data_IF_982480008024
#
_entry.id   IF_982480008024
#
_cell.length_a   1.000
_cell.length_b   1.000
_cell.length_c   1.000
_cell.angle_alpha   90.00
_cell.angle_beta   90.00
_cell.angle_gamma   90.00
#
_symmetry.space_group_name_H-M   'P 1'
#
loop_
_entity.id
_entity.type
_entity.pdbx_description
1 polymer ?
#
# COMPACT_ATOMS: atom_id res chain seq x y z
N UNK A 1 -11.69 -33.99 -17.21
CA UNK A 1 -10.78 -33.17 -16.96
C UNK A 1 -10.61 -31.98 -15.94
N UNK A 2 -10.50 -32.83 -15.16
CA UNK A 2 -10.21 -31.54 -13.79
C UNK A 2 -9.12 -31.14 -13.48
N UNK A 3 -8.40 -30.17 -14.00
CA UNK A 3 -6.97 -29.90 -13.93
C UNK A 3 -6.74 -28.19 -14.12
N UNK A 4 -6.46 -27.36 -13.12
CA UNK A 4 -6.43 -25.92 -13.50
C UNK A 4 -5.28 -25.48 -14.29
N UNK A 5 -5.90 -25.06 -15.06
CA UNK A 5 -5.17 -24.35 -16.64
C UNK A 5 -3.84 -23.74 -16.49
N UNK A 6 -3.51 -23.06 -14.66
CA UNK A 6 -2.63 -22.84 -14.30
C UNK A 6 -2.22 -23.21 -12.76
N UNK A 7 -0.87 -23.33 -12.66
CA UNK A 7 -0.82 -23.42 -11.24
C UNK A 7 0.24 -22.62 -10.83
N UNK A 8 -0.35 -22.29 -9.56
CA UNK A 8 0.66 -20.59 -8.91
C UNK A 8 0.01 -21.24 -7.16
N UNK A 9 1.35 -20.37 -6.89
CA UNK A 9 1.27 -20.64 -5.02
C UNK A 9 1.14 -19.20 -4.76
N UNK A 10 0.43 -18.49 -3.92
CA UNK A 10 -0.21 -17.48 -3.43
C UNK A 10 0.32 -17.50 -1.76
N UNK A 11 1.45 -16.74 -1.45
CA UNK A 11 1.55 -16.44 0.16
C UNK A 11 1.54 -14.97 0.46
N UNK A 12 0.66 -14.43 1.57
CA UNK A 12 0.42 -13.07 1.95
C UNK A 12 0.54 -12.65 3.27
N UNK A 13 1.13 -12.25 3.70
CA UNK A 13 1.22 -11.87 5.37
C UNK A 13 1.08 -9.92 5.62
N UNK A 14 0.10 -9.78 6.34
CA UNK A 14 0.31 -8.92 6.59
C UNK A 14 -0.12 -8.61 8.18
N UNK A 15 0.56 -7.23 8.71
CA UNK A 15 0.51 -7.21 10.46
C UNK A 15 -0.03 -5.41 10.35
N UNK A 16 -0.61 -5.41 11.33
CA UNK A 16 -0.55 -4.10 12.05
C UNK A 16 -0.81 -3.69 13.46
N UNK A 17 0.10 -2.66 13.82
CA UNK A 17 0.67 -2.65 14.97
C UNK A 17 0.18 -1.12 15.86
N UNK A 18 -0.66 -0.95 16.96
CA UNK A 18 -1.33 0.27 17.38
C UNK A 18 -0.72 0.79 18.88
N UNK A 19 -0.01 1.79 19.08
CA UNK A 19 0.70 1.79 19.89
C UNK A 19 0.21 3.27 20.91
N UNK A 20 -0.19 3.52 21.93
CA UNK A 20 -0.69 4.47 22.38
C UNK A 20 0.55 4.91 23.17
N UNK A 21 1.56 5.61 23.50
CA UNK A 21 2.41 6.69 24.32
C UNK A 21 1.98 8.15 25.11
N UNK A 22 2.09 7.95 26.44
CA UNK A 22 1.10 8.90 27.56
C UNK A 22 -0.49 9.00 26.57
N UNK A 23 -1.15 10.01 27.47
CA UNK A 23 -2.55 10.10 26.99
C UNK A 23 -2.68 10.39 25.58
N UNK A 24 -1.67 11.19 24.74
CA UNK A 24 -2.36 11.94 23.29
C UNK A 24 -0.98 11.81 22.14
N UNK A 25 -0.50 10.45 22.21
CA UNK A 25 0.44 10.31 21.10
C UNK A 25 0.34 9.00 20.96
N UNK A 26 -0.22 8.67 19.77
CA UNK A 26 -0.52 7.06 19.23
C UNK A 26 0.00 6.60 17.49
N UNK A 27 0.84 5.66 17.55
CA UNK A 27 1.75 5.46 16.73
C UNK A 27 0.95 4.23 15.79
N UNK A 28 1.04 4.21 14.49
CA UNK A 28 0.55 3.10 13.34
C UNK A 28 1.02 2.61 12.80
N UNK A 29 1.77 1.49 12.84
CA UNK A 29 2.82 0.86 12.05
C UNK A 29 1.83 -0.24 11.24
N UNK A 30 2.05 -0.49 9.94
CA UNK A 30 1.82 -1.43 8.88
C UNK A 30 2.52 -2.11 7.73
N UNK A 31 2.75 -3.25 7.63
CA UNK A 31 3.17 -4.06 7.18
C UNK A 31 2.92 -4.99 6.06
N UNK A 32 3.11 -5.42 5.17
CA UNK A 32 2.04 -6.30 3.96
C UNK A 32 3.56 -7.11 3.20
N UNK A 33 3.41 -8.06 2.95
CA UNK A 33 4.91 -8.56 2.00
C UNK A 33 3.30 -9.58 1.42
N UNK A 34 4.08 -10.17 0.23
CA UNK A 34 3.39 -10.84 -0.52
C UNK A 34 4.07 -11.66 -2.13
N UNK A 35 3.65 -13.02 -1.96
CA UNK A 35 4.88 -13.81 -2.89
C UNK A 35 4.00 -14.59 -3.53
N UNK A 36 3.79 -14.50 -5.21
CA UNK A 36 2.95 -14.86 -6.06
C UNK A 36 4.48 -15.77 -6.89
N UNK A 37 4.08 -17.59 -6.54
CA UNK A 37 4.79 -18.24 -7.82
C UNK A 37 4.52 -19.02 -8.69
N UNK A 38 4.51 -18.60 -10.32
CA UNK A 38 4.10 -19.01 -11.40
C UNK A 38 4.94 -18.76 -12.36
N UNK A 39 4.98 -19.97 -13.75
CA UNK A 39 5.36 -20.30 -14.82
C UNK A 39 5.02 -18.96 -15.62
N UNK A 40 3.84 -18.19 -15.74
CA UNK A 40 3.54 -17.31 -16.27
C UNK A 40 2.65 -16.51 -15.46
N UNK A 41 2.95 -15.11 -15.05
CA UNK A 41 1.97 -14.04 -14.56
C UNK A 41 0.59 -13.91 -15.20
N UNK A 42 1.40 -13.62 -16.86
CA UNK A 42 -0.27 -13.37 -17.64
C UNK A 42 -1.39 -13.95 -18.15
N UNK A 43 -0.99 -15.51 -17.45
CA UNK A 43 -2.28 -16.71 -17.59
C UNK A 43 -2.89 -16.44 -16.04
N UNK A 44 -2.48 -15.85 -14.83
CA UNK A 44 -3.36 -15.58 -13.64
C UNK A 44 -4.47 -14.56 -13.82
N UNK A 45 -5.27 -14.44 -13.18
CA UNK A 45 -6.20 -13.71 -13.10
C UNK A 45 -5.97 -12.06 -12.50
N UNK A 46 -5.69 -10.70 -13.04
CA UNK A 46 -5.64 -9.83 -12.38
C UNK A 46 -6.30 -9.63 -10.53
N UNK A 47 -6.78 -10.39 -10.55
CA UNK A 47 -7.37 -10.24 -8.73
C UNK A 47 -6.45 -11.01 -7.90
N UNK A 48 -5.88 -12.15 -8.44
CA UNK A 48 -4.75 -12.71 -8.03
C UNK A 48 -3.19 -12.54 -8.02
N UNK A 49 -2.87 -11.43 -8.89
CA UNK A 49 -1.71 -10.52 -9.02
C UNK A 49 -1.48 -9.70 -7.64
N UNK A 50 -0.36 -8.94 -7.59
CA UNK A 50 -0.51 -8.06 -7.05
C UNK A 50 -0.34 -6.59 -7.12
N UNK A 51 -0.79 -5.48 -6.73
CA UNK A 51 -1.16 -4.61 -7.08
C UNK A 51 -0.83 -3.42 -5.50
N UNK A 52 -0.07 -2.36 -6.01
CA UNK A 52 -0.04 -1.12 -4.39
C UNK A 52 -0.31 -0.26 -5.15
N UNK A 53 -0.39 0.88 -4.24
CA UNK A 53 -1.12 2.33 -4.50
C UNK A 53 -2.43 2.77 -3.86
N UNK A 54 -2.94 3.50 -3.50
CA UNK A 54 -3.96 4.01 -2.73
C UNK A 54 -4.09 4.12 -0.81
N UNK A 55 -5.59 3.93 -0.44
CA UNK A 55 -5.28 4.16 1.13
C UNK A 55 -4.38 3.42 1.75
N UNK A 56 -4.56 2.14 1.61
CA UNK A 56 -4.28 1.08 2.61
C UNK A 56 -2.90 0.24 2.11
N UNK A 57 -2.39 1.21 1.07
CA UNK A 57 -0.71 0.39 0.13
C UNK A 57 0.21 1.69 0.30
N UNK A 58 0.05 2.70 -0.74
CA UNK A 58 1.44 3.79 -0.57
C UNK A 58 -0.01 5.01 -0.81
N UNK A 59 -0.32 5.76 -0.13
CA UNK A 59 -0.72 7.11 -0.11
C UNK A 59 -0.05 8.27 -0.74
N UNK A 60 -1.10 9.01 -1.56
CA UNK A 60 -0.27 9.60 -2.64
C UNK A 60 -0.55 9.07 -4.19
N UNK A 61 -0.69 7.87 -4.57
CA UNK A 61 -0.57 7.11 -5.77
C UNK A 61 -2.07 6.70 -5.81
N UNK A 62 -2.48 6.79 -7.14
CA UNK A 62 -3.56 5.88 -7.25
C UNK A 62 -3.75 4.77 -7.23
N UNK A 63 -5.11 4.39 -6.93
CA UNK A 63 -5.37 3.12 -6.52
C UNK A 63 -4.83 1.98 -7.19
N UNK A 64 -4.23 0.82 -7.21
CA UNK A 64 -3.68 -0.13 -8.26
C UNK A 64 -2.72 0.38 -9.00
N UNK A 65 -2.14 1.70 -9.38
CA UNK A 65 -1.15 2.35 -9.99
C UNK A 65 0.49 1.80 -9.86
N UNK A 66 0.42 1.03 -8.93
CA UNK A 66 2.25 0.77 -8.72
C UNK A 66 2.22 -0.79 -8.96
N UNK A 67 2.43 -1.12 -10.12
CA UNK A 67 2.88 -2.41 -10.46
C UNK A 67 3.80 -2.47 -12.13
N UNK A 68 4.33 -3.78 -12.09
CA UNK A 68 4.85 -3.93 -13.71
C UNK A 68 4.30 -3.79 -14.99
N UNK A 69 4.49 -3.03 -16.00
CA UNK A 69 3.49 -2.60 -17.25
C UNK A 69 4.36 -3.32 -18.38
N UNK A 70 3.04 -4.21 -19.16
CA UNK A 70 3.76 -4.92 -20.65
C UNK A 70 3.93 -3.59 -21.65
N UNK A 71 4.46 -4.22 -23.03
CA UNK A 71 4.88 -3.40 -23.50
C UNK A 71 4.03 -2.37 -24.78
N UNK A 72 2.59 -2.34 -24.04
CA UNK A 72 1.58 -1.43 -24.40
C UNK A 72 1.12 -0.38 -23.23
N UNK A 73 1.96 -0.49 -22.04
CA UNK A 73 2.23 0.25 -20.95
C UNK A 73 0.92 0.08 -20.18
N UNK A 74 0.31 -1.05 -20.60
CA UNK A 74 -0.68 -1.64 -19.45
C UNK A 74 0.26 -2.37 -18.21
N UNK A 75 -0.87 -1.87 -17.22
CA UNK A 75 -0.50 -2.64 -15.71
C UNK A 75 -0.67 -3.98 -15.95
N UNK A 76 0.04 -4.78 -15.85
CA UNK A 76 -0.12 -6.27 -15.52
C UNK A 76 0.23 -6.86 -14.15
N UNK A 77 0.57 -6.55 -12.93
CA UNK A 77 0.37 -6.55 -11.78
C UNK A 77 1.83 -7.39 -11.06
N UNK A 78 2.02 -7.61 -10.30
CA UNK A 78 3.77 -8.04 -9.87
C UNK A 78 3.16 -9.25 -9.03
N UNK A 79 4.39 -10.58 -8.88
CA UNK A 79 4.59 -11.56 -8.51
C UNK A 79 5.00 -11.05 -7.11
N UNK A 80 5.42 -10.20 -7.03
CA UNK A 80 5.91 -9.83 -5.56
C UNK A 80 5.05 -8.41 -5.13
N UNK A 81 4.97 -7.99 -3.33
CA UNK A 81 4.49 -7.02 -2.77
C UNK A 81 5.20 -7.02 -1.97
N UNK A 82 5.56 -5.50 -0.82
CA UNK A 82 5.96 -5.21 -0.21
C UNK A 82 5.25 -4.05 -0.10
N UNK A 83 4.83 -3.28 1.38
CA UNK A 83 3.91 -2.02 1.82
C UNK A 83 4.25 -1.72 3.34
N UNK A 84 4.82 -0.93 3.67
CA UNK A 84 4.91 -0.52 4.96
C UNK A 84 4.15 1.08 4.91
N UNK A 85 3.64 1.36 5.92
CA UNK A 85 3.66 2.09 6.36
C UNK A 85 3.53 2.61 8.25
N UNK A 86 4.02 4.13 8.39
CA UNK A 86 4.55 4.57 9.82
C UNK A 86 3.34 5.95 9.61
N UNK A 87 2.30 5.90 10.46
CA UNK A 87 1.72 6.98 10.67
C UNK A 87 2.07 7.32 12.63
N UNK A 88 2.47 8.32 12.79
CA UNK A 88 2.34 9.03 13.94
C UNK A 88 0.85 9.66 13.83
N UNK A 89 0.12 10.20 14.83
CA UNK A 89 -1.43 10.87 15.26
C UNK A 89 -1.14 11.38 16.99
N UNK A 90 -1.41 12.74 16.97
CA UNK A 90 -1.34 13.38 17.80
C UNK A 90 -2.77 13.89 18.35
N UNK A 91 -2.90 13.83 19.59
CA UNK A 91 -4.54 14.54 20.11
C UNK A 91 -4.68 15.85 20.33
N UNK A 92 -5.24 16.38 19.13
CA UNK A 92 -4.95 17.78 19.18
C UNK A 92 -5.88 18.66 20.34
N UNK A 93 -7.55 18.09 20.23
CA UNK A 93 -8.65 18.67 21.28
C UNK A 93 -9.34 16.85 21.44
N UNK A 94 -10.17 16.64 22.78
CA UNK A 94 -10.82 15.62 22.67
C UNK A 94 -11.72 15.28 20.96
N UNK A 95 -11.52 13.95 20.86
CA UNK A 95 -11.81 12.80 19.78
C UNK A 95 -11.13 13.31 18.14
N UNK A 96 -10.23 14.22 18.23
CA UNK A 96 -9.61 15.42 17.19
C UNK A 96 -8.13 15.00 16.88
N UNK A 97 -7.63 14.13 16.11
CA UNK A 97 -6.29 13.84 16.06
C UNK A 97 -5.18 14.53 15.07
N UNK A 98 -4.57 14.90 15.05
CA UNK A 98 -3.71 15.23 14.03
C UNK A 98 -2.73 14.23 13.51
N UNK A 99 -2.75 13.49 12.26
CA UNK A 99 -1.74 12.22 11.70
C UNK A 99 -0.79 13.49 10.72
N UNK A 100 0.40 12.22 10.58
CA UNK A 100 1.50 12.70 9.57
C UNK A 100 1.75 10.99 9.12
N UNK A 101 1.92 10.81 8.09
CA UNK A 101 2.54 9.59 7.91
C UNK A 101 3.71 9.80 6.57
N UNK A 102 3.84 8.37 6.28
CA UNK A 102 4.70 7.78 5.16
C UNK A 102 4.44 6.52 5.03
N UNK A 103 4.58 6.61 3.51
CA UNK A 103 4.12 5.45 3.23
C UNK A 103 5.22 4.57 2.11
N UNK A 104 5.71 3.18 1.79
CA UNK A 104 6.56 2.85 1.28
C UNK A 104 6.33 1.58 0.70
N UNK A 105 6.55 1.19 -0.70
CA UNK A 105 5.86 -0.15 -1.03
C UNK A 105 6.33 -0.15 -2.60
N UNK A 106 6.02 -1.21 -3.89
CA UNK A 106 6.31 -1.97 -4.12
C UNK A 106 5.24 -2.85 -4.57
N UNK A 107 4.60 -3.11 -6.24
CA UNK A 107 4.32 -4.25 -6.56
C UNK A 107 5.26 -4.17 -7.98
N UNK A 108 6.14 -5.74 -7.93
CA UNK A 108 6.94 -6.04 -9.03
C UNK A 108 7.00 -6.93 -8.86
N UNK A 109 8.30 -7.78 -9.70
CA UNK A 109 8.48 -9.58 -9.95
C UNK A 109 9.78 -9.95 -9.43
N UNK A 110 10.05 -8.82 -8.35
CA UNK A 110 11.65 -9.08 -7.86
C UNK A 110 11.58 -7.97 -6.70
N UNK A 111 12.27 -7.96 -5.48
CA UNK A 111 12.25 -7.11 -4.27
C UNK A 111 13.61 -6.48 -4.91
N UNK A 112 13.55 -5.47 -5.18
CA UNK A 112 14.67 -4.22 -5.97
C UNK A 112 14.30 -2.55 -5.51
N UNK A 113 15.28 -2.77 -4.58
CA UNK A 113 14.81 -1.25 -4.03
C UNK A 113 14.35 -0.20 -4.93
N UNK A 114 14.36 -0.49 -6.55
CA UNK A 114 14.27 0.36 -7.72
C UNK A 114 12.69 1.11 -8.11
N UNK A 115 12.15 -0.28 -7.60
CA UNK A 115 10.75 -0.59 -7.53
C UNK A 115 10.35 -0.12 -6.36
N UNK A 116 10.78 0.33 -5.53
CA UNK A 116 10.09 0.92 -4.14
C UNK A 116 9.47 2.54 -4.72
N UNK A 117 8.33 2.84 -4.26
CA UNK A 117 7.60 4.27 -4.38
C UNK A 117 7.44 4.39 -2.68
N UNK A 118 7.50 5.86 -2.53
CA UNK A 118 7.30 6.49 -1.47
C UNK A 118 6.21 7.64 -1.17
N UNK A 119 4.87 8.04 -0.15
CA UNK A 119 4.54 8.72 -0.19
C UNK A 119 4.57 9.02 1.38
N UNK A 120 4.10 10.19 1.09
CA UNK A 120 3.36 10.75 2.66
C UNK A 120 2.94 12.11 2.19
N UNK A 121 2.30 12.41 3.72
CA UNK A 121 0.90 13.32 3.97
C UNK A 121 0.68 13.57 5.38
N UNK A 122 -0.29 14.24 5.16
CA UNK A 122 -0.75 14.71 6.59
C UNK A 122 -2.28 14.33 6.56
N UNK A 123 -3.18 14.54 7.90
CA UNK A 123 -4.50 14.15 8.07
C UNK A 123 -5.13 14.20 9.13
N UNK A 124 -5.98 14.04 9.35
CA UNK A 124 -7.34 13.97 10.54
C UNK A 124 -7.71 12.90 11.06
N UNK A 125 -8.15 12.42 12.12
CA UNK A 125 -8.55 11.41 12.60
C UNK A 125 -9.89 11.92 13.46
N UNK A 126 -11.12 11.78 13.25
CA UNK A 126 -12.17 12.35 14.18
C UNK A 126 -12.74 11.04 14.93
N UNK A 127 -13.03 10.89 15.94
CA UNK A 127 -13.25 10.21 16.47
C UNK A 127 -14.83 10.72 16.67
N UNK A 128 -16.21 10.63 15.75
CA UNK A 128 -17.07 10.54 15.34
C UNK A 128 -18.28 9.68 16.38
N UNK A 129 -18.91 10.18 16.51
CA UNK A 129 -20.37 9.45 17.30
C UNK A 129 -20.89 7.97 16.44
N UNK A 130 -20.44 7.59 15.33
CA UNK A 130 -20.45 6.95 14.13
C UNK A 130 -19.55 6.37 13.75
N UNK A 131 -18.66 6.34 14.65
CA UNK A 131 -17.05 5.72 14.66
C UNK A 131 -15.80 6.57 14.04
N UNK A 132 -14.56 6.17 13.71
CA UNK A 132 -13.76 6.74 13.54
C UNK A 132 -13.57 7.33 11.63
N UNK A 133 -13.55 8.49 11.69
CA UNK A 133 -13.78 9.12 10.25
C UNK A 133 -12.35 9.48 10.25
N UNK A 134 -12.16 9.24 8.61
CA UNK A 134 -9.72 9.95 8.93
C UNK A 134 -10.54 10.68 6.95
N UNK A 135 -9.59 11.48 7.51
CA UNK A 135 -9.33 12.07 6.28
C UNK A 135 -7.48 12.46 5.80
N UNK A 136 -7.22 12.29 4.67
CA UNK A 136 -6.28 12.03 4.42
C UNK A 136 -5.45 12.94 3.09
N UNK A 137 -4.70 13.39 3.10
CA UNK A 137 -3.73 14.23 1.81
C UNK A 137 -2.52 13.75 1.77
N UNK A 138 -2.13 13.05 0.94
CA UNK A 138 -0.88 12.71 0.72
C UNK A 138 -0.12 13.02 -0.99
N UNK A 139 1.23 12.95 -1.03
CA UNK A 139 2.13 13.60 -2.37
C UNK A 139 3.06 12.10 -2.22
N UNK A 140 3.57 11.60 -3.86
CA UNK A 140 4.35 11.13 -4.00
C UNK A 140 5.68 11.41 -3.58
N UNK A 141 6.73 11.20 -2.89
CA UNK A 141 7.63 12.25 -2.60
C UNK A 141 8.81 11.28 -3.62
N UNK A 142 9.12 10.54 -3.93
CA UNK A 142 9.80 9.71 -4.99
C UNK A 142 9.21 8.73 -5.89
N UNK A 143 8.99 9.51 -7.52
CA UNK A 143 8.47 8.68 -8.32
C UNK A 143 9.42 8.31 -9.72
N UNK A 144 9.19 7.28 -9.80
CA UNK A 144 10.15 7.06 -10.60
C UNK A 144 10.17 7.34 -12.44
N UNK A 145 9.00 7.86 -12.27
CA UNK A 145 8.22 7.67 -13.69
C UNK A 145 8.13 9.37 -14.03
N UNK A 146 8.32 10.35 -12.96
CA UNK A 146 8.21 12.05 -12.91
C UNK A 146 6.98 11.92 -13.29
N UNK A 147 5.87 11.42 -13.40
CA UNK A 147 4.76 11.29 -14.18
C UNK A 147 3.14 11.61 -12.80
N UNK A 148 2.88 12.51 -12.75
CA UNK A 148 1.73 12.82 -11.65
C UNK A 148 1.06 11.60 -11.84
N UNK A 149 0.97 10.72 -11.30
CA UNK A 149 0.47 9.84 -11.65
C UNK A 149 -0.95 9.47 -10.09
N UNK A 150 -1.71 10.89 -10.47
CA UNK A 150 -2.47 11.19 -9.26
C UNK A 150 -3.94 10.55 -10.05
#
# INVERSE_FOLDING_TARGET
IWLSESSFIKVQASSAWVRTYAENHRIVARAEIGYLHTKDIEKIPPTLRFFAGGDRSVRGYGYKKIAPKNKNGKLVGGSRLLTTSLEYQYQVYPNWWAATFADSGLAANDYTEKELRYGAGVGVRWASPVGAIKFDIATPIRDKDNSKNI
#
